data_IF_504300431257
#
_entry.id   IF_504300431257
#
_cell.length_a   1.000
_cell.length_b   1.000
_cell.length_c   1.000
_cell.angle_alpha   90.00
_cell.angle_beta   90.00
_cell.angle_gamma   90.00
#
_symmetry.space_group_name_H-M   'P 1'
#
loop_
_entity.id
_entity.type
_entity.pdbx_description
1 polymer ?
#
# COMPACT_ATOMS: atom_id res chain seq x y z
N UNK A 1 -9.28 19.08 -14.97
CA UNK A 1 -9.03 17.71 -15.51
C UNK A 1 -8.94 16.42 -14.77
N UNK A 2 -9.13 15.69 -14.77
CA UNK A 2 -9.04 14.46 -14.33
C UNK A 2 -8.34 13.74 -14.51
N UNK A 3 -7.53 13.28 -13.61
CA UNK A 3 -5.89 12.85 -13.73
C UNK A 3 -6.38 10.98 -13.45
N UNK A 4 -7.19 10.71 -14.02
CA UNK A 4 -7.41 9.48 -14.50
C UNK A 4 -6.02 8.26 -14.34
N UNK A 5 -5.87 8.18 -13.06
CA UNK A 5 -4.64 7.37 -12.71
C UNK A 5 -5.08 5.47 -13.64
N UNK A 6 -4.38 5.84 -14.65
CA UNK A 6 -4.50 4.04 -14.89
C UNK A 6 -4.01 3.29 -13.87
N UNK A 7 -4.76 2.41 -13.48
CA UNK A 7 -4.05 1.56 -12.04
C UNK A 7 -3.18 0.82 -12.84
N UNK A 8 -3.28 0.05 -14.33
CA UNK A 8 -2.53 -0.62 -15.31
C UNK A 8 -0.93 0.30 -14.99
N UNK A 9 -1.08 1.82 -15.49
CA UNK A 9 0.44 2.22 -15.46
C UNK A 9 1.07 2.51 -14.16
N UNK A 10 0.53 2.44 -13.06
CA UNK A 10 0.45 2.87 -11.74
C UNK A 10 1.37 1.44 -11.04
N UNK A 11 1.99 0.05 -11.62
CA UNK A 11 2.12 -0.89 -11.05
C UNK A 11 1.36 -1.90 -10.40
N UNK A 12 0.14 -1.27 -10.32
CA UNK A 12 -1.15 -2.21 -9.58
C UNK A 12 -1.54 -2.80 -10.87
N UNK A 13 -1.62 -3.01 -11.76
CA UNK A 13 -2.12 -3.85 -12.85
C UNK A 13 -2.38 -5.35 -12.20
N UNK A 14 -2.92 -6.29 -13.65
CA UNK A 14 -3.21 -7.86 -13.18
C UNK A 14 -1.91 -8.75 -12.63
N UNK A 15 -0.40 -8.41 -13.09
CA UNK A 15 0.84 -8.79 -12.22
C UNK A 15 0.08 -8.49 -10.70
N UNK A 16 -0.23 -7.46 -10.18
CA UNK A 16 0.01 -7.92 -8.39
C UNK A 16 -1.15 -8.52 -8.12
N UNK A 17 -2.45 -8.37 -8.76
CA UNK A 17 -3.31 -9.17 -8.67
C UNK A 17 -3.31 -10.70 -8.70
N UNK A 18 -2.39 -11.05 -9.74
CA UNK A 18 -2.17 -12.57 -9.62
C UNK A 18 -1.19 -12.95 -8.17
N UNK A 19 0.26 -12.47 -8.50
CA UNK A 19 1.05 -12.66 -7.03
C UNK A 19 0.12 -12.34 -5.90
N UNK A 20 -0.76 -11.41 -5.82
CA UNK A 20 -1.32 -11.38 -4.60
C UNK A 20 -2.52 -12.88 -4.26
N UNK A 21 -2.61 -13.34 -5.22
CA UNK A 21 -3.75 -14.62 -4.97
C UNK A 21 -3.08 -15.65 -5.05
N UNK A 22 -1.41 -15.63 -5.91
CA UNK A 22 -0.80 -16.84 -5.79
C UNK A 22 -0.23 -16.97 -4.19
N UNK A 23 -0.28 -15.74 -3.65
CA UNK A 23 0.98 -15.94 -2.53
C UNK A 23 -0.10 -15.81 -1.23
N UNK A 24 -1.32 -15.79 -1.53
CA UNK A 24 -3.00 -15.26 -0.13
C UNK A 24 -3.06 -16.90 0.12
N UNK A 25 -2.51 -17.88 -0.36
CA UNK A 25 -2.88 -19.25 0.75
C UNK A 25 -1.54 -19.63 1.14
N UNK A 26 0.09 -18.87 0.98
CA UNK A 26 1.43 -19.03 1.76
C UNK A 26 1.01 -18.14 2.75
N UNK A 27 0.45 -16.93 3.20
CA UNK A 27 0.33 -15.86 4.16
C UNK A 27 -0.74 -16.27 4.97
N UNK A 28 -1.36 -17.42 4.71
CA UNK A 28 -2.41 -18.10 6.01
C UNK A 28 -1.20 -18.48 7.04
N UNK A 29 -1.37 -18.23 8.40
CA UNK A 29 -0.27 -18.79 9.38
C UNK A 29 0.93 -17.88 9.45
N UNK A 30 1.10 -16.65 8.66
CA UNK A 30 2.08 -15.75 8.69
C UNK A 30 1.89 -14.47 9.40
N UNK A 31 2.60 -13.75 10.43
CA UNK A 31 2.49 -12.61 10.69
C UNK A 31 2.27 -11.48 10.12
N UNK A 32 1.58 -10.57 10.23
CA UNK A 32 1.60 -9.77 8.89
C UNK A 32 2.63 -8.39 9.51
N UNK A 33 2.86 -7.64 8.33
CA UNK A 33 4.21 -6.71 8.33
C UNK A 33 3.77 -5.66 9.67
N UNK A 34 2.71 -5.29 9.57
CA UNK A 34 2.73 -3.69 10.08
C UNK A 34 1.95 -4.66 11.90
N UNK A 35 1.14 -5.09 11.71
CA UNK A 35 0.30 -5.60 12.98
C UNK A 35 1.31 -6.26 13.77
N UNK A 36 1.68 -7.49 13.31
CA UNK A 36 2.37 -8.58 13.78
C UNK A 36 1.08 -9.79 13.91
N UNK A 37 0.22 -9.47 13.89
CA UNK A 37 -1.26 -10.64 14.21
C UNK A 37 -0.51 -11.67 13.05
N UNK A 38 -1.24 -12.68 13.35
CA UNK A 38 -1.05 -13.61 12.46
C UNK A 38 -2.68 -13.77 11.35
N UNK A 39 -2.21 -13.31 10.18
CA UNK A 39 -3.21 -13.72 9.17
C UNK A 39 -3.99 -15.31 9.14
N UNK A 40 -5.41 -14.81 8.99
CA UNK A 40 -6.04 -16.11 8.66
C UNK A 40 -6.68 -16.20 7.37
N UNK A 41 -7.37 -17.26 7.04
CA UNK A 41 -8.17 -17.59 5.58
C UNK A 41 -9.39 -16.89 5.98
N UNK A 42 -10.21 -16.03 4.96
CA UNK A 42 -11.17 -15.56 5.35
C UNK A 42 -11.09 -14.11 5.52
N UNK A 43 -9.77 -13.65 6.17
CA UNK A 43 -9.93 -12.40 6.09
C UNK A 43 -9.30 -11.19 4.94
N UNK A 44 -8.95 -10.43 4.59
CA UNK A 44 -8.81 -9.60 3.89
C UNK A 44 -7.31 -9.10 3.72
N UNK A 45 -6.62 -9.57 2.67
CA UNK A 45 -5.46 -9.26 2.94
C UNK A 45 -4.93 -8.69 1.98
N UNK A 46 -3.89 -8.15 1.82
CA UNK A 46 -3.24 -7.13 0.72
C UNK A 46 -1.87 -7.81 0.58
N UNK A 47 -1.38 -7.35 -0.78
CA UNK A 47 0.14 -7.88 -1.00
C UNK A 47 0.82 -6.20 -0.58
N UNK A 48 1.36 -6.05 0.50
CA UNK A 48 1.98 -4.78 0.67
C UNK A 48 3.43 -4.36 -0.06
N UNK A 49 3.35 -3.19 -0.81
CA UNK A 49 4.54 -2.71 -1.42
C UNK A 49 5.23 -1.66 -0.56
N UNK A 50 6.51 -1.60 -1.39
CA UNK A 50 7.14 -0.55 -1.15
C UNK A 50 6.56 0.83 -1.77
N UNK A 51 6.88 2.30 -1.23
CA UNK A 51 6.38 3.14 -1.67
C UNK A 51 7.43 3.77 -3.09
N UNK A 52 7.79 3.22 -3.43
CA UNK A 52 8.66 3.57 -4.97
C UNK A 52 8.02 2.78 -5.69
N UNK A 53 7.14 1.79 -5.52
CA UNK A 53 6.30 0.43 -5.85
C UNK A 53 7.74 -0.63 -6.58
N UNK A 54 8.74 -0.75 -6.51
CA UNK A 54 9.97 -1.63 -6.38
C UNK A 54 9.71 -3.09 -6.35
N UNK A 55 9.15 -3.37 -5.13
CA UNK A 55 9.51 -4.59 -4.30
C UNK A 55 8.04 -4.42 -3.33
N UNK A 56 8.07 -6.02 -2.80
CA UNK A 56 7.37 -5.99 -1.96
C UNK A 56 7.89 -6.38 -0.67
N UNK A 57 6.75 -5.99 0.31
CA UNK A 57 7.03 -6.76 1.82
C UNK A 57 6.36 -7.38 2.38
N UNK A 58 5.83 -7.94 1.36
CA UNK A 58 4.98 -9.25 2.09
C UNK A 58 3.49 -8.88 2.08
N UNK A 59 3.04 -10.03 2.45
CA UNK A 59 1.25 -9.85 2.83
C UNK A 59 0.90 -9.03 4.19
N UNK A 60 -0.32 -8.44 4.25
CA UNK A 60 -0.69 -7.51 5.18
C UNK A 60 -1.85 -7.55 5.34
N UNK A 61 -3.12 -7.68 6.83
CA UNK A 61 -4.25 -7.02 6.49
C UNK A 61 -4.35 -5.67 5.75
N UNK A 62 -5.51 -5.93 5.10
CA UNK A 62 -5.89 -5.21 4.04
C UNK A 62 -6.27 -3.54 5.16
N UNK A 63 -7.04 -3.86 6.36
CA UNK A 63 -6.68 -2.61 6.83
C UNK A 63 -5.57 -1.84 7.37
N UNK A 64 -4.36 -2.73 7.93
CA UNK A 64 -3.18 -2.36 8.45
C UNK A 64 -2.11 -1.56 6.99
N UNK A 65 -2.53 -2.27 5.90
CA UNK A 65 -1.75 -1.97 4.16
C UNK A 65 -2.52 -0.55 4.21
N UNK A 66 -3.83 -0.61 4.13
CA UNK A 66 -5.04 0.86 3.47
C UNK A 66 -4.24 1.84 4.98
N UNK A 67 -4.40 1.98 6.10
CA UNK A 67 -3.95 2.78 7.20
C UNK A 67 -2.26 3.55 7.03
N UNK A 68 -1.09 2.53 6.59
CA UNK A 68 0.10 2.92 6.39
C UNK A 68 0.17 4.17 5.16
N UNK A 69 -0.43 3.86 3.98
CA UNK A 69 -0.84 4.34 2.65
C UNK A 69 -1.58 5.44 3.08
N UNK A 70 -2.69 5.56 3.84
CA UNK A 70 -3.04 6.81 4.11
C UNK A 70 -2.34 7.25 5.25
N UNK A 71 -1.44 7.17 5.97
CA UNK A 71 -0.57 8.06 6.85
C UNK A 71 0.79 8.73 5.92
N UNK A 72 1.11 7.87 5.08
CA UNK A 72 2.00 7.79 3.98
C UNK A 72 1.52 8.89 3.18
N UNK A 73 0.14 8.66 2.80
CA UNK A 73 -0.29 10.07 1.88
C UNK A 73 -0.39 11.51 2.77
N UNK A 74 -1.10 11.55 3.73
CA UNK A 74 -1.19 12.64 4.96
C UNK A 74 0.08 13.04 5.02
N UNK A 75 1.98 12.22 5.31
CA UNK A 75 2.80 12.87 5.53
C UNK A 75 3.32 13.82 4.62
N UNK A 76 2.99 12.91 2.87
CA UNK A 76 3.31 14.25 1.67
C UNK A 76 2.90 15.11 1.57
N UNK A 77 1.12 15.47 2.10
CA UNK A 77 -0.05 16.50 1.63
C UNK A 77 0.91 17.67 3.02
N UNK A 78 1.14 17.32 4.08
CA UNK A 78 1.71 18.45 5.38
C UNK A 78 2.87 19.00 4.76
N UNK A 79 3.93 18.58 3.90
CA UNK A 79 4.94 18.16 3.99
C UNK A 79 5.30 19.58 2.60
N UNK A 80 4.21 19.40 1.61
CA UNK A 80 3.68 20.23 0.67
C UNK A 80 2.98 21.69 0.90
N UNK A 81 2.28 21.27 1.87
CA UNK A 81 1.69 22.69 2.49
C UNK A 81 2.63 23.56 3.20
N UNK A 82 3.46 23.16 3.93
CA UNK A 82 4.87 23.84 4.72
C UNK A 82 5.49 24.44 3.90
N UNK A 83 5.43 24.10 2.11
CA UNK A 83 6.71 24.49 1.51
C UNK A 83 6.15 25.46 0.66
N UNK A 84 4.72 25.63 0.47
CA UNK A 84 3.82 26.25 -0.13
C UNK A 84 3.67 28.35 0.84
N UNK A 85 4.41 27.92 2.06
CA UNK A 85 4.13 29.10 2.85
C UNK A 85 5.44 29.95 3.13
N UNK A 86 6.33 29.46 2.52
CA UNK A 86 7.87 30.19 2.30
C UNK A 86 8.24 31.27 0.93
N UNK A 87 7.45 31.70 0.41
CA UNK A 87 7.52 32.44 -0.71
C UNK A 87 6.67 33.18 -0.85
N UNK A 88 6.59 34.09 -0.09
CA UNK A 88 5.88 35.40 0.09
C UNK A 88 6.13 36.19 1.05
N UNK A 89 7.33 36.90 0.79
CA UNK A 89 8.11 38.08 1.25
C UNK A 89 8.52 38.72 0.05
#
# INVERSE_FOLDING_TARGET
MARSGNTTASGYGYEHQQLRKALLAEAYGQACVHCKLVMLPGQKLDLDHTADRTGYRGMAHASCNRSDGARRGNAKRRRSSTLKTSESW
#
